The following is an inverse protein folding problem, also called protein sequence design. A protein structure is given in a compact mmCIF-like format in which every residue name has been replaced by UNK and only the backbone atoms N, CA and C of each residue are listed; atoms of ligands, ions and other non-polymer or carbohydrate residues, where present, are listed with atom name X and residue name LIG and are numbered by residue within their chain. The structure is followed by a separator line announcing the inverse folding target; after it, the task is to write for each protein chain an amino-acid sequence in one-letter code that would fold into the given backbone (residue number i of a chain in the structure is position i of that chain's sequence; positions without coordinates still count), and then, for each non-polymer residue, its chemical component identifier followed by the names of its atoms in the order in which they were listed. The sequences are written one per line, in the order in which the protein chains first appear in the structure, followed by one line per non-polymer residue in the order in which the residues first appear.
data_IF_765068805374
#
_entry.id   IF_765068805374
#
_cell.length_a   1.000
_cell.length_b   1.000
_cell.length_c   1.000
_cell.angle_alpha   90.00
_cell.angle_beta   90.00
_cell.angle_gamma   90.00
#
_symmetry.space_group_name_H-M   'P 1'
#
loop_
_entity.id
_entity.type
_entity.pdbx_description
1 polymer ?
#
# COMPACT_ATOMS: atom_id res chain seq x y z
N UNK A 1 16.10 30.27 3.40
CA UNK A 1 15.20 29.31 4.21
C UNK A 1 14.29 28.33 2.85
N UNK A 2 13.99 28.94 1.79
CA UNK A 2 13.73 27.79 0.73
C UNK A 2 14.12 26.56 0.67
N UNK A 3 15.64 26.73 0.42
CA UNK A 3 16.72 26.13 0.16
C UNK A 3 17.09 24.55 1.56
N UNK A 4 16.09 25.37 2.44
CA UNK A 4 16.10 24.27 3.84
C UNK A 4 15.03 23.15 4.02
N UNK A 5 13.71 23.88 3.25
CA UNK A 5 12.71 23.64 3.18
C UNK A 5 12.91 22.21 1.90
N UNK A 6 13.52 22.46 0.67
CA UNK A 6 13.71 21.75 -0.22
C UNK A 6 14.74 20.31 0.24
N UNK A 7 15.57 20.92 0.88
CA UNK A 7 16.72 19.63 1.55
C UNK A 7 16.02 18.89 2.20
N UNK A 8 15.29 19.31 2.97
CA UNK A 8 14.22 18.48 4.59
C UNK A 8 13.33 17.96 3.85
N UNK A 9 13.03 17.98 2.88
CA UNK A 9 11.58 17.07 2.18
C UNK A 9 12.55 16.49 1.40
N UNK A 10 13.46 17.18 0.59
CA UNK A 10 14.14 15.64 -0.21
C UNK A 10 13.99 14.25 0.45
N UNK A 11 14.95 14.47 1.89
CA UNK A 11 15.52 13.04 2.37
C UNK A 11 14.37 12.39 2.68
N UNK A 12 13.28 12.47 3.22
CA UNK A 12 12.16 11.17 3.26
C UNK A 12 11.60 11.02 1.86
N UNK A 13 11.97 11.47 0.67
CA UNK A 13 11.32 11.19 -0.94
C UNK A 13 12.37 10.36 -1.33
N UNK A 14 13.12 10.76 -0.97
CA UNK A 14 14.31 9.93 -1.43
C UNK A 14 14.43 8.51 -0.41
N UNK A 15 14.21 8.64 0.92
CA UNK A 15 14.29 6.86 1.18
C UNK A 15 12.81 6.60 1.43
N UNK A 16 11.63 6.97 1.00
CA UNK A 16 10.80 6.74 0.66
C UNK A 16 10.83 5.78 -1.07
N UNK A 17 11.21 6.81 -1.69
CA UNK A 17 11.90 5.77 -3.48
C UNK A 17 12.93 4.32 -2.92
N UNK A 18 14.13 5.06 -2.39
CA UNK A 18 14.67 3.96 -2.21
C UNK A 18 14.55 2.13 -1.21
N UNK A 19 13.36 2.78 -0.39
CA UNK A 19 13.26 1.60 0.78
C UNK A 19 11.72 1.32 -0.56
N UNK A 20 11.05 1.59 -1.42
CA UNK A 20 10.09 0.58 -2.28
C UNK A 20 10.88 0.05 -3.15
N UNK A 21 11.97 1.26 -4.13
CA UNK A 21 12.80 0.32 -4.89
C UNK A 21 13.40 -0.97 -4.43
N UNK A 22 13.83 -1.06 -3.25
CA UNK A 22 14.98 -2.12 -2.54
C UNK A 22 13.58 -3.63 -2.58
N UNK A 23 12.79 -2.98 -1.86
CA UNK A 23 12.13 -4.01 -0.87
C UNK A 23 11.07 -4.52 -1.38
N UNK A 24 10.37 -3.93 -2.45
CA UNK A 24 9.31 -4.06 -3.16
C UNK A 24 9.07 -3.84 -4.69
N UNK A 25 9.84 -3.02 -5.50
CA UNK A 25 9.53 -3.40 -6.98
C UNK A 25 10.22 -4.62 -7.75
N UNK A 26 11.35 -4.66 -6.83
CA UNK A 26 12.48 -5.97 -7.60
C UNK A 26 11.99 -6.98 -6.78
N UNK A 27 11.08 -7.65 -5.66
CA UNK A 27 10.36 -8.49 -5.88
C UNK A 27 9.44 -8.83 -6.26
N UNK A 28 8.53 -7.91 -6.09
CA UNK A 28 7.31 -7.92 -7.26
C UNK A 28 7.08 -8.15 -8.67
N UNK A 29 8.21 -7.60 -9.59
CA UNK A 29 8.61 -8.08 -10.46
C UNK A 29 9.01 -9.59 -10.92
N UNK A 30 10.12 -10.02 -10.01
CA UNK A 30 10.19 -11.39 -9.93
C UNK A 30 8.63 -12.11 -9.29
N UNK A 31 8.05 -11.50 -8.86
CA UNK A 31 6.60 -12.30 -8.41
C UNK A 31 5.47 -12.41 -9.56
N UNK A 32 5.88 -11.47 -10.60
CA UNK A 32 5.05 -11.50 -11.86
C UNK A 32 5.12 -13.14 -12.45
N UNK A 33 6.19 -13.41 -12.68
CA UNK A 33 6.96 -14.50 -13.35
C UNK A 33 6.00 -16.15 -13.21
N UNK A 34 6.22 -15.52 -11.63
CA UNK A 34 5.65 -16.68 -10.72
C UNK A 34 3.89 -17.12 -11.19
N UNK A 35 3.49 -17.94 -11.69
CA UNK A 35 1.78 -18.43 -11.88
C UNK A 35 1.86 -19.50 -11.03
N UNK A 36 0.81 -19.31 -10.29
CA UNK A 36 -0.07 -20.52 -9.33
C UNK A 36 -1.25 -20.96 -10.60
N UNK A 37 -1.93 -22.37 -9.44
CA UNK A 37 -2.44 -22.66 -10.23
C UNK A 37 -4.35 -22.21 -9.83
N UNK A 38 -4.32 -21.01 -8.94
CA UNK A 38 -5.69 -20.69 -7.93
C UNK A 38 -5.44 -19.58 -8.53
N UNK A 39 -6.58 -18.96 -8.42
CA UNK A 39 -7.09 -17.58 -8.42
C UNK A 39 -6.24 -16.62 -6.70
N UNK A 40 -6.35 -15.29 -7.07
CA UNK A 40 -5.83 -14.44 -5.90
C UNK A 40 -7.19 -14.57 -4.56
N UNK A 41 -8.89 -14.10 -5.08
CA UNK A 41 -9.64 -14.51 -4.99
C UNK A 41 -9.83 -15.70 -3.65
N UNK A 42 -9.81 -16.90 -4.61
CA UNK A 42 -10.13 -18.17 -3.79
C UNK A 42 -8.60 -18.55 -2.72
N UNK A 43 -7.84 -17.67 -2.78
CA UNK A 43 -6.76 -17.99 -1.86
C UNK A 43 -7.06 -17.10 -0.86
N UNK A 44 -7.46 -15.33 -0.67
CA UNK A 44 -8.29 -14.86 -0.03
C UNK A 44 -8.94 -15.29 0.81
N UNK A 45 -10.35 -16.12 0.38
CA UNK A 45 -10.97 -16.56 0.62
C UNK A 45 -11.06 -17.81 1.68
N UNK A 46 -10.03 -18.93 1.25
CA UNK A 46 -9.59 -19.98 1.94
C UNK A 46 -8.44 -19.81 3.06
N UNK A 47 -8.07 -18.41 3.25
CA UNK A 47 -7.32 -17.50 4.10
C UNK A 47 -8.56 -17.20 5.48
N UNK A 48 -9.49 -16.65 4.93
CA UNK A 48 -9.84 -16.22 5.88
C UNK A 48 -11.33 -17.06 6.33
N UNK A 49 -11.68 -18.39 5.26
CA UNK A 49 -12.30 -19.45 6.24
C UNK A 49 -11.37 -20.08 7.08
N UNK A 50 -10.04 -20.11 6.40
CA UNK A 50 -9.34 -21.06 8.09
C UNK A 50 -9.32 -20.10 9.09
N UNK A 51 -9.50 -18.66 9.31
CA UNK A 51 -9.82 -18.03 10.65
C UNK A 51 -10.78 -17.88 11.03
N UNK A 52 -12.34 -18.25 10.24
CA UNK A 52 -13.26 -18.62 11.07
C UNK A 52 -14.44 -17.22 10.42
N UNK A 53 -13.66 -16.78 9.80
CA UNK A 53 -14.43 -15.30 9.37
C UNK A 53 -15.12 -15.88 7.54
N UNK A 54 -16.02 -16.34 7.76
CA UNK A 54 -17.07 -17.26 6.66
C UNK A 54 -17.61 -16.11 5.73
N UNK A 55 -18.48 -14.76 6.74
CA UNK A 55 -19.54 -14.20 6.24
C UNK A 55 -18.52 -12.89 5.92
N UNK A 56 -17.45 -13.13 5.87
CA UNK A 56 -16.79 -11.83 5.36
C UNK A 56 -16.70 -11.34 3.97
N UNK A 57 -17.33 -10.57 3.06
CA UNK A 57 -17.70 -10.21 1.62
C UNK A 57 -16.31 -9.84 1.06
N UNK A 58 -16.01 -10.29 0.29
CA UNK A 58 -15.16 -10.05 -0.53
C UNK A 58 -15.68 -9.24 -1.70
N UNK A 59 -15.55 -8.31 -2.16
CA UNK A 59 -15.87 -7.04 -2.89
C UNK A 59 -15.14 -6.59 -3.91
N UNK A 60 -15.42 -7.11 -5.12
CA UNK A 60 -14.12 -6.54 -6.14
C UNK A 60 -14.47 -5.54 -6.89
N UNK A 61 -13.16 -4.77 -6.38
CA UNK A 61 -13.65 -3.17 -6.87
C UNK A 61 -12.75 -2.94 -8.25
N UNK A 62 -13.18 -2.54 -9.77
CA UNK A 62 -12.80 -2.23 -10.92
C UNK A 62 -11.94 -0.91 -10.78
N UNK A 63 -11.80 0.16 -9.92
CA UNK A 63 -10.96 1.45 -9.80
C UNK A 63 -11.01 1.55 -8.39
N UNK A 64 -9.80 1.04 -7.37
CA UNK A 64 -9.40 1.44 -5.91
C UNK A 64 -8.90 2.59 -6.15
N UNK A 65 -9.32 3.86 -5.90
CA UNK A 65 -8.57 5.05 -5.55
C UNK A 65 -7.80 4.82 -4.69
N UNK A 66 -6.36 5.20 -4.28
CA UNK A 66 -5.44 5.64 -3.47
C UNK A 66 -5.37 5.91 -1.99
N UNK A 67 -6.54 5.15 -1.32
CA UNK A 67 -6.71 5.84 0.14
C UNK A 67 -8.19 4.88 0.07
N UNK A 68 -9.54 4.50 -0.57
CA UNK A 68 -10.27 4.29 -0.62
C UNK A 68 -10.32 3.20 0.51
N UNK A 69 -11.64 3.27 1.22
CA UNK A 69 -11.19 1.92 2.75
C UNK A 69 -11.16 0.80 1.53
N UNK A 70 -9.98 -0.05 1.68
CA UNK A 70 -9.95 -1.28 1.35
C UNK A 70 -10.63 -2.54 2.42
N UNK A 71 -11.13 -1.91 3.51
CA UNK A 71 -11.77 -2.56 4.40
C UNK A 71 -12.68 -1.96 5.40
N UNK A 72 -14.02 -2.27 5.34
CA UNK A 72 -15.04 -2.15 6.35
C UNK A 72 -15.47 -3.43 7.08
N UNK A 73 -16.37 -2.66 7.65
CA UNK A 73 -17.11 -3.97 8.68
C UNK A 73 -17.79 -4.96 7.90
N UNK A 74 -16.94 -6.29 7.99
CA UNK A 74 -17.53 -6.99 7.54
C UNK A 74 -17.05 -7.31 6.30
N UNK A 75 -15.94 -6.24 5.30
CA UNK A 75 -15.81 -6.78 4.11
C UNK A 75 -14.49 -6.33 3.80
N UNK A 76 -14.12 -6.68 2.51
CA UNK A 76 -12.45 -6.85 2.30
C UNK A 76 -12.98 -6.32 1.01
N UNK A 77 -11.97 -5.49 0.00
CA UNK A 77 -11.98 -5.17 -1.25
C UNK A 77 -10.76 -5.46 -1.61
N UNK A 78 -10.73 -5.97 -2.84
CA UNK A 78 -9.63 -6.72 -4.07
C UNK A 78 -10.01 -5.98 -5.60
N UNK A 79 -8.82 -5.55 -5.90
CA UNK A 79 -9.22 -4.93 -7.16
C UNK A 79 -9.14 -6.10 -8.10
N UNK A 80 -9.58 -5.69 -9.00
CA UNK A 80 -10.34 -7.16 -10.43
C UNK A 80 -9.33 -7.26 -10.67
N UNK A 81 -8.32 -6.93 -11.13
CA UNK A 81 -7.34 -7.29 -11.69
C UNK A 81 -6.54 -8.07 -11.06
N UNK A 82 -6.64 -7.89 -9.67
CA UNK A 82 -5.67 -8.67 -9.04
C UNK A 82 -6.42 -9.99 -8.16
N UNK A 83 -7.63 -9.94 -8.04
CA UNK A 83 -8.90 -11.13 -7.53
C UNK A 83 -8.68 -11.96 -8.69
N UNK A 84 -8.58 -11.90 -9.74
CA UNK A 84 -8.37 -12.80 -10.89
C UNK A 84 -7.36 -13.08 -11.46
N UNK A 85 -6.60 -12.61 -10.78
CA UNK A 85 -5.13 -12.64 -10.65
C UNK A 85 -4.24 -14.26 -10.62
N UNK A 86 -3.74 -14.66 -11.23
CA UNK A 86 -3.10 -16.16 -11.34
C UNK A 86 -1.49 -15.82 -10.80
N UNK A 87 -0.89 -15.13 -10.66
CA UNK A 87 0.58 -14.25 -10.53
C UNK A 87 0.92 -14.60 -8.76
N UNK A 88 2.07 -14.92 -8.34
CA UNK A 88 2.43 -14.62 -6.98
C UNK A 88 2.17 -13.22 -6.29
N UNK A 89 2.19 -12.00 -7.38
CA UNK A 89 1.84 -10.72 -7.13
C UNK A 89 0.71 -10.60 -6.44
N UNK A 90 -0.38 -11.11 -7.28
CA UNK A 90 -1.96 -10.87 -7.11
C UNK A 90 -2.05 -11.50 -5.82
N UNK A 91 -1.75 -12.53 -5.76
CA UNK A 91 -1.85 -13.50 -4.48
C UNK A 91 -1.58 -13.02 -3.27
N UNK A 92 -0.28 -12.78 -3.20
CA UNK A 92 0.92 -11.36 -2.18
C UNK A 92 0.06 -10.48 -1.91
N UNK A 93 -0.70 -9.49 -2.71
CA UNK A 93 -1.56 -8.27 -2.34
C UNK A 93 -2.59 -8.88 -1.60
N UNK A 94 -2.96 -10.25 -2.19
CA UNK A 94 -4.59 -10.83 -1.65
C UNK A 94 -4.00 -10.98 -0.14
N UNK A 95 -3.47 -11.95 0.00
CA UNK A 95 -2.71 -12.27 1.30
C UNK A 95 -2.66 -11.29 2.61
N UNK A 96 -2.12 -9.77 1.84
CA UNK A 96 -1.69 -8.78 2.41
C UNK A 96 -3.10 -8.10 3.18
N UNK A 97 -3.88 -8.13 2.24
CA UNK A 97 -5.23 -7.45 2.27
C UNK A 97 -6.21 -8.21 3.26
N UNK A 98 -5.94 -9.57 3.51
CA UNK A 98 -6.51 -10.51 4.56
C UNK A 98 -6.34 -10.27 5.89
N UNK A 99 -4.34 -9.96 6.12
CA UNK A 99 -3.36 -9.64 6.95
C UNK A 99 -4.14 -8.09 7.51
N UNK A 100 -5.03 -7.42 6.53
CA UNK A 100 -5.34 -5.98 7.04
C UNK A 100 -6.22 -5.91 7.89
N UNK A 101 -7.06 -6.90 7.11
CA UNK A 101 -8.36 -7.24 8.17
C UNK A 101 -8.84 -7.60 9.31
N UNK A 102 -7.44 -9.02 9.53
CA UNK A 102 -6.93 -8.94 11.23
C UNK A 102 -6.41 -8.21 11.60
N UNK A 103 -5.71 -7.29 11.09
CA UNK A 103 -5.18 -6.46 12.33
C UNK A 103 -5.97 -5.02 12.66
N UNK A 104 -7.17 -5.25 11.72
CA UNK A 104 -8.39 -4.08 11.71
C UNK A 104 -9.21 -4.73 12.93
N UNK A 105 -9.26 -5.58 13.22
CA UNK A 105 -10.16 -6.78 14.32
C UNK A 105 -9.33 -6.12 15.84
N UNK A 106 -8.23 -6.58 16.13
CA UNK A 106 -7.32 -6.63 17.11
C UNK A 106 -7.14 -4.97 17.12
N UNK A 107 -6.49 -4.30 16.19
CA UNK A 107 -5.91 -2.86 16.61
C UNK A 107 -6.89 -1.72 15.58
N UNK A 108 -7.60 -1.81 15.28
CA UNK A 108 -8.22 -0.61 14.75
C UNK A 108 -7.93 0.54 14.51
N UNK A 109 -7.30 0.92 15.53
CA UNK A 109 -6.62 2.73 15.90
C UNK A 109 -5.57 2.71 14.73
N UNK A 110 -4.38 1.80 14.51
CA UNK A 110 -3.49 1.58 13.92
C UNK A 110 -3.85 1.81 11.74
N UNK A 111 -5.19 0.92 11.69
CA UNK A 111 -5.10 0.93 10.74
C UNK A 111 -6.12 2.36 10.07
N UNK A 112 -7.04 3.06 11.11
CA UNK A 112 -7.67 3.89 11.06
C UNK A 112 -6.27 5.03 10.85
N UNK A 113 -5.23 5.15 11.26
CA UNK A 113 -4.07 6.16 10.90
C UNK A 113 -3.31 5.58 10.15
N UNK A 114 -3.43 4.49 9.24
CA UNK A 114 -2.71 3.91 7.90
C UNK A 114 -3.37 4.50 7.51
N UNK A 115 -4.62 4.60 7.34
CA UNK A 115 -5.97 5.38 6.23
C UNK A 115 -5.72 6.79 6.20
N UNK A 116 -5.78 7.30 7.09
CA UNK A 116 -5.59 8.93 6.84
C UNK A 116 -4.11 9.20 6.70
N UNK A 117 -3.00 8.55 7.00
CA UNK A 117 -1.87 9.19 6.21
C UNK A 117 -2.11 9.25 4.64
N UNK A 118 -2.87 7.57 4.36
CA UNK A 118 -3.00 7.25 2.83
C UNK A 118 -3.67 8.74 2.11
N UNK A 119 -4.86 8.61 2.56
CA UNK A 119 -5.54 9.73 2.29
C UNK A 119 -5.11 11.22 2.38
N UNK A 120 -4.13 11.50 3.31
CA UNK A 120 -3.66 12.47 3.29
C UNK A 120 -2.17 12.90 2.07
N UNK A 121 -1.43 12.02 2.00
CA UNK A 121 -0.32 11.43 1.14
C UNK A 121 -0.92 12.14 -0.61
N UNK A 122 -2.36 11.47 -0.77
CA UNK A 122 -3.34 11.76 -2.14
C UNK A 122 -3.77 13.12 -1.77
N UNK A 123 -4.75 13.85 -1.00
CA UNK A 123 -5.52 14.98 -1.14
C UNK A 123 -3.94 16.10 -1.08
N UNK A 124 -3.41 15.84 0.21
CA UNK A 124 -2.92 17.09 0.40
C UNK A 124 -1.96 17.96 -0.28
N UNK A 125 -1.17 16.79 -1.24
CA UNK A 125 -0.35 17.65 -2.36
C UNK A 125 -1.22 17.95 -3.92
N UNK A 126 -2.14 17.55 -3.59
CA UNK A 126 -3.40 18.24 -4.86
C UNK A 126 -3.31 19.57 -4.04
N UNK A 127 -3.82 19.42 -3.19
CA UNK A 127 -4.52 20.56 -2.73
C UNK A 127 -3.25 21.91 -2.46
N UNK A 128 -2.36 21.38 -1.92
CA UNK A 128 -1.13 22.42 -1.81
C UNK A 128 -1.00 23.16 -3.10
N UNK A 129 -0.91 22.15 -4.33
CA UNK A 129 -0.36 22.42 -5.90
C UNK A 129 -1.58 23.50 -6.60
N UNK A 130 -2.89 23.39 -5.83
CA UNK A 130 -4.05 24.41 -6.32
C UNK A 130 -3.54 25.62 -5.39
N UNK A 131 -3.33 25.83 -4.18
CA UNK A 131 -2.93 26.86 -3.68
C UNK A 131 -2.28 27.57 -4.29
N UNK A 132 -1.13 26.89 -4.34
CA UNK A 132 0.09 27.31 -4.85
C UNK A 132 0.28 28.06 -6.98
N UNK A 133 -0.47 27.68 -7.67
CA UNK A 133 -1.23 28.07 -8.69
C UNK A 133 -1.53 29.75 -8.40
N UNK A 134 -2.70 29.62 -7.29
CA UNK A 134 -3.68 30.86 -7.03
C UNK A 134 -2.31 31.82 -6.83
N UNK A 135 -1.52 31.41 -5.15
CA UNK A 135 -0.42 32.34 -4.87
C UNK A 135 0.43 32.81 -6.06
N UNK A 136 0.59 32.09 -7.46
CA UNK A 136 1.95 32.69 -8.25
C UNK A 136 1.14 33.62 -8.82
N UNK A 137 -0.72 33.78 -9.23
CA UNK A 137 -1.18 34.81 -9.87
C UNK A 137 -0.74 36.22 -8.63
N UNK A 138 -0.44 36.00 -7.45
CA UNK A 138 -0.68 37.27 -6.59
C UNK A 138 0.77 37.26 -6.59
N UNK A 139 1.80 37.49 -7.16
CA UNK A 139 3.23 37.44 -7.41
C UNK A 139 3.98 36.69 -6.52
N UNK A 140 3.42 35.81 -5.97
CA UNK A 140 4.78 34.61 -5.31
C UNK A 140 6.07 34.37 -5.94
N UNK A 141 7.10 34.60 -5.45
CA UNK A 141 7.98 33.89 -5.94
C UNK A 141 8.29 32.80 -6.73
N UNK A 142 8.69 32.04 -7.90
CA UNK A 142 8.55 30.64 -8.38
C UNK A 142 8.96 29.99 -7.54
N UNK A 143 10.46 30.04 -7.27
CA UNK A 143 10.89 29.03 -5.86
C UNK A 143 10.65 28.96 -4.79
N UNK A 144 9.72 29.48 -3.96
CA UNK A 144 9.05 29.57 -2.88
C UNK A 144 7.82 28.33 -3.38
N UNK A 145 6.72 28.87 -4.36
CA UNK A 145 6.08 27.72 -5.09
C UNK A 145 6.56 26.52 -4.92
N UNK A 146 7.98 26.14 -5.86
CA UNK A 146 8.26 24.69 -5.91
C UNK A 146 9.05 24.35 -4.58
N UNK A 147 9.20 25.32 -3.71
CA UNK A 147 9.99 24.16 -2.26
C UNK A 147 8.00 24.28 -1.09
N UNK A 148 7.36 24.94 -1.56
CA UNK A 148 6.15 24.52 -0.79
C UNK A 148 5.40 22.58 -1.66
N UNK A 149 5.41 22.55 -2.48
CA UNK A 149 4.93 22.05 -3.58
C UNK A 149 5.74 20.60 -2.67
N UNK A 150 7.10 20.69 -3.14
CA UNK A 150 8.43 19.65 -2.60
C UNK A 150 7.97 19.33 -1.36
N UNK A 151 7.93 20.41 -0.29
CA UNK A 151 7.58 19.61 1.09
C UNK A 151 6.49 19.40 1.78
N UNK A 152 5.09 19.56 0.85
CA UNK A 152 3.73 18.76 0.93
C UNK A 152 4.07 17.84 0.16
N UNK A 153 5.02 17.03 -0.78
CA UNK A 153 4.98 15.62 -1.02
C UNK A 153 6.02 15.34 0.51
N UNK A 154 7.10 15.60 1.06
CA UNK A 154 8.23 15.16 1.91
C UNK A 154 7.42 14.80 2.53
N UNK A 155 6.39 15.87 3.39
CA UNK A 155 5.54 15.32 4.71
C UNK A 155 4.69 14.24 4.48
N UNK A 156 3.80 14.30 3.62
CA UNK A 156 3.35 12.95 2.70
C UNK A 156 3.86 11.89 2.86
N UNK A 157 4.85 11.72 2.72
CA UNK A 157 6.46 10.71 2.72
C UNK A 157 6.41 10.29 4.05
N UNK A 158 6.70 11.58 4.96
CA UNK A 158 7.03 11.46 5.88
C UNK A 158 5.96 10.38 7.09
N UNK A 159 4.54 10.64 6.80
CA UNK A 159 3.37 10.44 7.46
C UNK A 159 3.24 8.70 6.61
N UNK A 160 3.75 8.43 5.68
CA UNK A 160 3.51 7.21 5.13
C UNK A 160 4.69 6.18 5.62
N UNK A 161 5.91 6.90 6.10
CA UNK A 161 7.01 5.77 6.41
C UNK A 161 6.09 5.84 7.58
N UNK A 162 5.85 6.31 8.80
CA UNK A 162 5.40 6.47 10.36
C UNK A 162 4.38 5.76 10.24
N UNK A 163 3.88 5.32 9.30
CA UNK A 163 2.32 4.34 9.43
C UNK A 163 2.61 3.04 8.60
N UNK A 164 3.72 2.69 8.09
CA UNK A 164 3.90 1.34 7.03
C UNK A 164 3.98 0.42 8.60
N UNK A 165 3.98 0.08 9.66
CA UNK A 165 4.46 -0.67 10.64
C UNK A 165 3.09 -0.95 10.45
N UNK A 166 1.91 -0.78 10.32
CA UNK A 166 0.27 -1.07 10.03
C UNK A 166 0.52 -2.21 9.10
N UNK A 167 0.88 -2.28 7.37
CA UNK A 167 1.27 -3.26 6.79
C UNK A 167 2.05 -4.12 6.80
N UNK A 168 3.18 -3.68 7.56
CA UNK A 168 4.74 -4.90 7.85
C UNK A 168 3.78 -5.53 9.00
N UNK A 169 3.26 -5.21 9.93
CA UNK A 169 2.20 -6.40 10.88
C UNK A 169 1.24 -7.13 9.85
N UNK A 170 -0.10 -6.56 9.58
CA UNK A 170 -0.57 -7.12 8.49
C UNK A 170 -0.11 -8.24 7.76
N UNK A 171 1.71 -7.73 7.12
CA UNK A 171 2.20 -9.21 6.15
C UNK A 171 2.70 -9.81 7.40
N UNK A 172 3.29 -9.80 8.25
CA UNK A 172 3.82 -10.85 9.18
C UNK A 172 2.83 -12.03 9.84
N UNK A 173 1.24 -11.39 10.46
CA UNK A 173 0.41 -12.03 10.31
C UNK A 173 -0.40 -13.09 9.09
N UNK A 174 -0.60 -12.60 7.83
CA UNK A 174 -0.61 -13.27 6.31
C UNK A 174 0.11 -13.96 6.23
N UNK A 175 1.94 -13.60 6.62
CA UNK A 175 2.77 -14.75 6.19
C UNK A 175 2.62 -15.90 6.89
N UNK A 176 2.58 -15.85 8.85
CA UNK A 176 2.41 -16.70 9.69
C UNK A 176 1.40 -17.54 9.33
N UNK A 177 -0.30 -16.63 8.60
CA UNK A 177 -1.68 -17.96 8.38
C UNK A 177 -0.84 -18.65 7.24
N UNK A 178 -0.45 -18.26 6.30
CA UNK A 178 -0.11 -19.09 4.77
C UNK A 178 0.94 -19.93 5.58
N UNK A 179 1.83 -19.83 6.34
CA UNK A 179 2.73 -21.01 6.81
C UNK A 179 1.88 -21.73 7.66
N UNK A 180 1.18 -21.27 8.49
CA UNK A 180 0.59 -22.37 9.65
C UNK A 180 -0.42 -23.40 8.98
N UNK A 181 -1.37 -22.79 7.92
CA UNK A 181 -2.32 -23.33 7.22
C UNK A 181 -1.94 -24.32 6.08
N UNK A 182 -0.91 -24.24 5.54
CA UNK A 182 -0.36 -24.24 4.37
C UNK A 182 -1.57 -24.16 3.04
N UNK A 183 -1.80 -23.12 2.97
CA UNK A 183 -2.87 -23.04 2.04
C UNK A 183 -3.00 -23.46 0.37
N UNK A 184 -1.55 -23.73 0.43
CA UNK A 184 -0.75 -23.09 -1.40
C UNK A 184 -0.60 -25.28 -1.35
N UNK A 185 -0.36 -26.02 -2.58
CA UNK A 185 0.12 -26.85 -2.16
C UNK A 185 1.22 -27.05 -2.81
N UNK A 186 2.34 -26.53 -3.34
CA UNK A 186 3.26 -26.39 -2.88
C UNK A 186 3.90 -25.31 -2.26
N UNK A 187 4.98 -25.71 -1.96
CA UNK A 187 6.07 -24.71 -1.02
C UNK A 187 6.44 -23.61 -1.56
N UNK A 188 7.23 -23.94 -2.73
CA UNK A 188 7.73 -22.98 -4.01
C UNK A 188 6.77 -21.68 -4.06
N UNK A 189 5.25 -22.30 -4.49
CA UNK A 189 4.51 -20.99 -5.04
C UNK A 189 4.51 -20.40 -2.85
N UNK A 190 4.12 -21.07 -2.01
CA UNK A 190 4.29 -20.60 -0.77
C UNK A 190 4.90 -19.27 -0.85
N UNK A 191 6.14 -19.75 -0.82
CA UNK A 191 7.00 -18.75 -0.08
C UNK A 191 7.12 -17.81 -1.38
N UNK A 192 6.96 -18.20 -2.97
CA UNK A 192 7.01 -17.04 -3.31
C UNK A 192 5.42 -15.77 -3.32
N UNK A 193 4.81 -16.55 -2.55
CA UNK A 193 3.24 -15.38 -2.11
C UNK A 193 3.66 -15.10 -1.03
N UNK A 194 4.36 -15.75 0.07
CA UNK A 194 4.89 -14.72 0.89
C UNK A 194 5.96 -13.87 1.14
N UNK A 195 6.91 -13.86 -0.30
CA UNK A 195 7.95 -12.59 -0.53
C UNK A 195 7.19 -11.88 -1.26
N UNK A 196 5.97 -11.87 -1.68
CA UNK A 196 5.23 -10.87 -2.82
C UNK A 196 4.38 -10.08 -1.65
N UNK A 197 3.97 -11.30 -0.55
CA UNK A 197 3.03 -10.10 0.31
C UNK A 197 3.96 -9.17 1.04
N UNK A 198 5.22 -9.49 2.05
CA UNK A 198 6.09 -9.04 2.46
C UNK A 198 6.34 -7.96 2.00
N UNK A 199 6.53 -7.68 0.25
CA UNK A 199 6.79 -6.52 -1.28
C UNK A 199 6.12 -5.80 -0.62
N UNK A 200 4.53 -6.40 -0.89
CA UNK A 200 3.47 -5.13 -1.33
C UNK A 200 3.35 -4.13 0.39
N UNK A 201 3.62 -4.75 1.17
CA UNK A 201 3.57 -4.03 2.68
C UNK A 201 4.96 -2.78 2.52
N UNK A 202 5.96 -2.95 1.63
CA UNK A 202 6.44 -1.65 1.49
C UNK A 202 6.16 -0.83 -0.01
N UNK A 203 4.88 -1.17 -0.74
CA UNK A 203 4.89 -0.62 -1.97
C UNK A 203 4.12 0.81 -1.60
N UNK A 204 3.02 0.28 -0.89
CA UNK A 204 2.68 2.20 -0.40
C UNK A 204 3.24 2.75 0.52
N UNK A 205 4.21 3.16 0.65
CA UNK A 205 5.28 3.57 1.07
C UNK A 205 5.05 5.17 0.41
N UNK A 206 5.46 4.58 -0.70
CA UNK A 206 5.22 6.40 -1.86
C UNK A 206 3.93 6.78 -2.09
N UNK A 207 3.23 8.12 -2.24
CA UNK A 207 2.23 9.02 -2.43
C UNK A 207 1.82 8.35 -3.75
N UNK A 208 0.76 8.41 -3.65
CA UNK A 208 -0.35 8.09 -4.89
C UNK A 208 0.31 8.57 -5.89
N UNK A 209 0.46 9.87 -6.51
CA UNK A 209 0.99 10.62 -6.81
C UNK A 209 2.16 10.21 -8.14
N UNK A 210 3.31 10.16 -6.96
CA UNK A 210 4.44 9.80 -7.45
C UNK A 210 4.30 8.16 -7.96
N UNK A 211 3.51 7.00 -7.18
CA UNK A 211 3.70 5.94 -7.52
C UNK A 211 2.82 5.33 -8.92
N UNK A 212 1.74 6.69 -9.47
CA UNK A 212 1.54 6.94 -11.12
C UNK A 212 2.26 7.09 -12.29
N UNK A 213 3.31 7.73 -11.58
CA UNK A 213 4.54 8.32 -12.79
C UNK A 213 5.44 7.05 -13.29
N UNK A 214 5.71 6.33 -12.19
CA UNK A 214 6.27 5.11 -12.11
C UNK A 214 6.10 3.76 -12.44
#
# INVERSE_FOLDING_TARGET
MHRLLLILSLLPLLAALILRKLNADRALRLACDTRLSVTANTLARKMLDSTGHKEVELKTRKRSWIGADVIGNGWISLPAAEAEGVTARAHGQAALRVGLYLVSLKNPAVISRRRWALRFGHVFPVFTTLVVVFALMVKLPALWAISIVVGSFGLACCAQILTVVAELQAASIACVLLEKKRTLPRLSDEQAVVAATRAWAWYAIVPGLLSRLM
#
